data_IF_583447518144
#
_entry.id   IF_583447518144
#
_cell.length_a   1.000
_cell.length_b   1.000
_cell.length_c   1.000
_cell.angle_alpha   90.00
_cell.angle_beta   90.00
_cell.angle_gamma   90.00
#
_symmetry.space_group_name_H-M   'P 1'
#
loop_
_entity.id
_entity.type
_entity.pdbx_description
1 polymer ?
#
# COMPACT_ATOMS: atom_id res chain seq x y z
N UNK A 1 2.71 -15.04 28.70
CA UNK A 1 3.31 -14.46 27.47
C UNK A 1 5.05 -14.86 26.86
N UNK A 2 5.24 -14.77 26.08
CA UNK A 2 6.57 -15.20 25.12
C UNK A 2 7.74 -13.99 25.71
N UNK A 3 8.35 -14.68 26.24
CA UNK A 3 9.64 -13.54 26.20
C UNK A 3 10.75 -13.48 25.11
N UNK A 4 10.02 -12.57 23.82
CA UNK A 4 10.78 -12.13 22.66
C UNK A 4 12.32 -12.11 22.53
N UNK A 5 13.06 -11.40 23.56
CA UNK A 5 14.45 -11.58 23.86
C UNK A 5 14.99 -13.49 24.17
N UNK A 6 14.41 -13.72 25.19
CA UNK A 6 14.75 -15.24 25.41
C UNK A 6 14.62 -16.27 23.91
N UNK A 7 13.09 -15.70 23.84
CA UNK A 7 13.13 -17.01 21.99
C UNK A 7 13.88 -16.50 21.06
N UNK A 8 14.45 -15.25 20.78
CA UNK A 8 15.35 -14.80 19.93
C UNK A 8 16.63 -15.36 20.25
N UNK A 9 17.11 -15.39 21.10
CA UNK A 9 18.05 -16.15 21.42
C UNK A 9 18.52 -17.31 21.30
N UNK A 10 17.50 -18.06 21.54
CA UNK A 10 16.94 -19.42 21.63
C UNK A 10 17.38 -20.09 20.01
N UNK A 11 16.19 -19.22 19.06
CA UNK A 11 16.41 -19.16 17.86
C UNK A 11 17.79 -19.48 16.72
N UNK A 12 18.45 -17.81 17.23
CA UNK A 12 19.69 -17.96 17.05
C UNK A 12 20.73 -19.07 17.14
N UNK A 13 20.99 -19.88 18.64
CA UNK A 13 21.60 -20.56 19.14
C UNK A 13 21.30 -21.88 17.81
N UNK A 14 19.84 -21.81 18.32
CA UNK A 14 19.54 -23.37 17.37
C UNK A 14 20.35 -23.64 15.38
N UNK A 15 19.83 -22.10 15.09
CA UNK A 15 20.51 -21.62 13.21
C UNK A 15 22.08 -21.80 13.86
N UNK A 16 22.83 -21.53 14.91
CA UNK A 16 23.97 -21.29 14.67
C UNK A 16 24.39 -23.00 15.37
N UNK A 17 23.71 -23.72 14.86
CA UNK A 17 23.49 -25.31 15.17
C UNK A 17 23.61 -25.93 16.86
N UNK A 18 23.59 -25.28 17.36
CA UNK A 18 23.66 -25.59 18.89
C UNK A 18 22.32 -26.65 19.05
N UNK A 19 22.56 -27.88 19.39
CA UNK A 19 21.33 -28.91 19.88
C UNK A 19 20.67 -27.87 21.27
N UNK A 20 19.20 -28.30 21.16
CA UNK A 20 18.36 -27.84 21.59
C UNK A 20 18.43 -27.68 23.27
N UNK A 21 18.88 -28.99 23.68
CA UNK A 21 19.23 -28.78 25.25
C UNK A 21 20.25 -27.30 25.87
N UNK A 22 21.13 -27.18 25.25
CA UNK A 22 22.14 -26.31 24.89
C UNK A 22 21.64 -24.30 24.97
N UNK A 23 21.19 -24.75 23.33
CA UNK A 23 20.48 -23.71 23.33
C UNK A 23 19.27 -23.15 23.79
N UNK A 24 18.44 -24.13 24.81
CA UNK A 24 17.81 -23.39 26.09
C UNK A 24 18.16 -23.25 26.77
N UNK A 25 19.42 -23.98 27.49
CA UNK A 25 20.33 -23.05 28.91
C UNK A 25 20.94 -22.02 28.38
N UNK A 26 21.37 -21.62 27.08
CA UNK A 26 21.75 -20.00 26.91
C UNK A 26 20.76 -19.49 26.58
N UNK A 27 19.58 -19.14 26.48
CA UNK A 27 18.21 -18.69 26.48
C UNK A 27 17.46 -18.30 27.91
N UNK A 28 17.89 -19.75 28.92
CA UNK A 28 18.02 -19.49 30.04
C UNK A 28 16.50 -20.38 30.13
N UNK A 29 16.04 -21.02 29.34
CA UNK A 29 14.77 -21.80 29.57
C UNK A 29 15.23 -22.89 30.03
N UNK A 30 13.85 -23.84 30.53
CA UNK A 30 14.28 -25.36 30.47
C UNK A 30 13.89 -25.83 29.46
N UNK A 31 13.82 -27.47 29.47
CA UNK A 31 13.63 -27.89 27.45
C UNK A 31 12.39 -28.08 27.52
N UNK A 32 11.28 -27.83 28.55
CA UNK A 32 10.23 -27.88 28.02
C UNK A 32 9.38 -26.48 27.65
N UNK A 33 9.86 -26.04 28.43
CA UNK A 33 9.55 -24.29 28.22
C UNK A 33 9.99 -24.15 26.42
N UNK A 34 11.43 -24.43 26.64
CA UNK A 34 12.38 -24.48 25.14
C UNK A 34 11.04 -24.69 24.05
N UNK A 35 10.82 -26.24 24.27
CA UNK A 35 9.91 -26.95 22.83
C UNK A 35 8.28 -26.22 23.07
N UNK A 36 7.54 -25.53 24.05
CA UNK A 36 6.29 -24.72 24.11
C UNK A 36 6.36 -23.66 23.34
N UNK A 37 7.36 -22.70 23.62
CA UNK A 37 7.71 -21.84 22.46
C UNK A 37 8.30 -21.90 21.66
N UNK A 38 9.10 -23.22 21.08
CA UNK A 38 9.06 -23.22 19.30
C UNK A 38 7.69 -23.99 18.86
N UNK A 39 7.11 -24.29 19.48
CA UNK A 39 5.99 -24.56 18.83
C UNK A 39 4.75 -23.88 19.03
N UNK A 40 4.70 -22.68 19.64
CA UNK A 40 3.75 -21.52 19.67
C UNK A 40 4.95 -20.98 18.94
N UNK A 41 5.39 -20.64 18.39
CA UNK A 41 6.49 -19.70 17.10
C UNK A 41 6.44 -20.48 15.91
N UNK A 42 6.28 -21.75 16.13
CA UNK A 42 5.66 -22.58 14.63
C UNK A 42 4.76 -22.46 14.46
N UNK A 43 3.70 -22.48 15.22
CA UNK A 43 2.20 -22.14 14.73
C UNK A 43 1.94 -20.69 14.36
N UNK A 44 2.40 -19.73 15.26
CA UNK A 44 2.19 -18.33 14.76
C UNK A 44 2.59 -18.03 13.49
N UNK A 45 3.89 -18.25 12.87
CA UNK A 45 4.74 -18.32 11.81
C UNK A 45 3.88 -19.26 10.76
N UNK A 46 3.43 -20.10 10.88
CA UNK A 46 2.52 -21.28 9.72
C UNK A 46 1.24 -20.37 9.75
N UNK A 47 0.62 -19.90 10.85
CA UNK A 47 -0.40 -19.26 10.79
C UNK A 47 -0.39 -17.62 10.10
N UNK A 48 0.73 -17.12 10.01
CA UNK A 48 1.25 -15.79 9.31
C UNK A 48 1.55 -15.98 7.49
N UNK A 49 1.86 -17.68 7.72
CA UNK A 49 2.33 -17.98 5.88
C UNK A 49 0.98 -18.11 5.41
N UNK A 50 -0.14 -18.56 6.02
CA UNK A 50 -1.48 -19.25 5.67
C UNK A 50 -2.35 -18.20 5.52
N UNK A 51 -2.46 -17.30 6.45
CA UNK A 51 -3.09 -15.92 6.27
C UNK A 51 -2.27 -14.97 5.30
N UNK A 52 -1.34 -15.09 4.90
CA UNK A 52 -0.28 -14.23 3.65
C UNK A 52 -0.94 -14.97 2.28
N UNK A 53 -0.54 -15.98 2.30
CA UNK A 53 -0.56 -16.63 1.17
C UNK A 53 -2.32 -16.98 0.59
N UNK A 54 -3.57 -16.96 1.89
CA UNK A 54 -4.48 -16.81 1.21
C UNK A 54 -5.29 -15.20 0.95
N UNK A 55 -4.50 -13.87 1.38
CA UNK A 55 -4.44 -12.64 1.21
C UNK A 55 -4.38 -12.18 -0.60
N UNK A 56 -3.36 -12.64 -0.59
CA UNK A 56 -1.91 -12.64 -1.98
C UNK A 56 -2.73 -13.77 -3.05
N UNK A 57 -3.46 -14.70 -2.66
CA UNK A 57 -4.52 -15.43 -3.54
C UNK A 57 -5.68 -15.01 -3.85
N UNK A 58 -6.17 -14.22 -2.85
CA UNK A 58 -7.84 -13.34 -2.92
C UNK A 58 -7.28 -12.43 -3.72
N UNK A 59 -5.97 -11.51 -3.64
CA UNK A 59 -5.36 -10.41 -4.64
C UNK A 59 -5.39 -10.99 -6.07
N UNK A 60 -4.96 -12.08 -6.09
CA UNK A 60 -4.15 -12.65 -7.64
C UNK A 60 -6.05 -13.58 -8.18
N UNK A 61 -7.16 -13.83 -7.48
CA UNK A 61 -8.40 -13.91 -8.02
C UNK A 61 -8.96 -12.37 -8.00
N UNK A 62 -8.92 -11.51 -7.62
CA UNK A 62 -9.83 -10.05 -8.02
C UNK A 62 -9.14 -9.12 -8.99
N UNK A 63 -7.31 -9.72 -9.53
CA UNK A 63 -6.76 -9.21 -10.49
C UNK A 63 -7.28 -9.82 -11.58
N UNK A 64 -7.33 -11.53 -11.60
CA UNK A 64 -7.48 -11.78 -13.03
C UNK A 64 -9.42 -11.41 -13.13
N UNK A 65 -10.32 -11.88 -12.32
CA UNK A 65 -11.63 -11.39 -12.64
C UNK A 65 -11.86 -9.92 -13.26
N UNK A 66 -10.74 -8.99 -12.99
CA UNK A 66 -10.67 -7.27 -13.27
C UNK A 66 -10.29 -7.63 -14.75
N UNK A 67 -9.23 -8.47 -15.07
CA UNK A 67 -9.22 -8.50 -16.27
C UNK A 67 -9.92 -9.26 -17.06
N UNK A 68 -10.89 -10.22 -16.83
CA UNK A 68 -12.03 -10.31 -17.44
C UNK A 68 -13.08 -9.92 -17.59
N UNK A 69 -13.11 -8.50 -17.07
CA UNK A 69 -14.07 -7.60 -17.13
C UNK A 69 -13.52 -6.53 -17.56
N UNK A 70 -12.09 -6.19 -17.76
CA UNK A 70 -11.70 -4.96 -18.75
C UNK A 70 -11.40 -5.62 -19.90
N UNK A 71 -11.79 -6.84 -20.63
CA UNK A 71 -11.39 -7.19 -21.87
C UNK A 71 -12.51 -6.48 -22.75
N UNK A 72 -12.14 -5.78 -23.88
CA UNK A 72 -13.07 -5.58 -24.55
C UNK A 72 -13.75 -4.19 -23.96
N UNK A 73 -13.24 -3.39 -22.83
CA UNK A 73 -13.94 -2.52 -22.35
C UNK A 73 -12.97 -1.69 -22.67
N UNK A 74 -13.95 -0.40 -22.65
CA UNK A 74 -13.10 1.61 -23.05
C UNK A 74 -13.72 2.13 -21.87
N UNK A 75 -14.50 1.94 -20.65
CA UNK A 75 -15.54 2.85 -20.34
C UNK A 75 -14.72 3.02 -18.62
N UNK A 76 -13.82 1.88 -18.31
CA UNK A 76 -13.22 1.46 -17.00
C UNK A 76 -12.25 2.88 -16.25
N UNK A 77 -12.76 3.51 -15.24
CA UNK A 77 -11.82 4.11 -15.29
C UNK A 77 -10.63 4.23 -13.51
N UNK A 78 -9.81 4.96 -13.61
CA UNK A 78 -8.77 4.69 -12.42
C UNK A 78 -7.97 6.21 -12.10
N UNK A 79 -9.13 5.50 -10.81
CA UNK A 79 -8.77 6.81 -10.08
C UNK A 79 -7.24 6.74 -9.21
N UNK A 80 -6.84 8.22 -9.19
CA UNK A 80 -5.33 8.09 -8.12
C UNK A 80 -5.92 9.26 -6.77
N UNK A 81 -5.01 8.86 -5.53
CA UNK A 81 -4.37 10.08 -4.63
C UNK A 81 -3.19 9.15 -4.12
N UNK A 82 -3.14 10.74 -3.26
CA UNK A 82 -2.13 10.38 -2.54
C UNK A 82 -1.61 11.21 -1.24
N UNK A 83 -1.50 11.01 0.12
CA UNK A 83 -1.30 11.98 1.07
C UNK A 83 -0.18 11.77 2.04
N UNK A 84 0.05 12.68 2.87
CA UNK A 84 0.58 12.56 3.45
C UNK A 84 0.22 13.60 5.27
N UNK A 85 0.69 12.77 6.34
CA UNK A 85 0.70 12.87 7.88
C UNK A 85 2.01 14.29 7.84
N UNK A 86 1.63 15.70 7.26
CA UNK A 86 2.67 16.35 7.63
C UNK A 86 3.87 16.40 6.18
N UNK A 87 4.12 17.63 5.59
CA UNK A 87 4.70 17.58 4.62
C UNK A 87 6.53 18.22 4.56
N UNK A 88 7.54 17.64 4.97
CA UNK A 88 7.13 16.01 4.68
C UNK A 88 6.72 15.06 6.17
N UNK A 89 5.95 14.13 5.71
CA UNK A 89 5.61 13.33 7.11
C UNK A 89 5.42 11.55 6.11
N UNK A 90 5.03 11.01 7.01
CA UNK A 90 4.27 9.35 6.58
C UNK A 90 3.34 9.54 5.73
N UNK A 91 3.87 8.94 4.24
CA UNK A 91 2.96 9.33 2.87
C UNK A 91 2.42 7.76 2.54
N UNK A 92 1.46 8.15 1.77
CA UNK A 92 1.31 6.90 1.27
C UNK A 92 0.03 7.25 -0.43
N UNK A 93 0.89 6.27 -1.52
CA UNK A 93 0.02 7.06 -3.12
C UNK A 93 -1.47 5.54 -2.89
N UNK A 94 -2.07 5.91 -3.50
CA UNK A 94 -2.83 4.76 -3.61
C UNK A 94 -3.60 4.89 -5.28
N UNK A 95 -4.15 3.76 -5.86
CA UNK A 95 -4.98 3.72 -7.44
C UNK A 95 -5.75 2.64 -6.64
N UNK A 96 -6.97 3.10 -7.44
CA UNK A 96 -8.65 2.04 -7.62
C UNK A 96 -8.73 1.57 -9.32
N UNK A 97 -9.12 0.60 -9.32
CA UNK A 97 -10.44 0.89 -10.99
C UNK A 97 -11.24 0.64 -10.37
N UNK A 98 -12.46 1.25 -10.97
CA UNK A 98 -13.86 1.49 -11.00
C UNK A 98 -14.63 1.18 -12.02
N UNK A 99 -15.80 0.45 -12.33
CA UNK A 99 -16.49 -0.22 -13.70
C UNK A 99 -17.23 0.87 -13.77
N UNK A 100 -17.74 1.18 -14.99
CA UNK A 100 -18.85 2.34 -15.29
C UNK A 100 -20.29 2.68 -14.38
N UNK A 101 -20.22 1.80 -13.48
CA UNK A 101 -20.78 2.25 -12.31
C UNK A 101 -20.41 2.71 -11.10
N UNK A 102 -19.27 3.20 -11.36
CA UNK A 102 -18.20 3.21 -10.06
C UNK A 102 -17.73 2.47 -9.14
N UNK A 103 -18.25 1.13 -9.21
CA UNK A 103 -17.94 0.05 -8.30
C UNK A 103 -16.26 -0.44 -8.40
N UNK A 104 -15.67 -0.89 -7.19
CA UNK A 104 -14.23 -0.50 -6.96
C UNK A 104 -13.91 -2.42 -8.05
N UNK A 105 -13.12 -3.11 -8.55
CA UNK A 105 -12.45 -3.91 -8.94
C UNK A 105 -11.20 -4.58 -8.59
N UNK A 106 -10.29 -3.63 -8.15
CA UNK A 106 -9.06 -3.41 -7.72
C UNK A 106 -8.86 -2.53 -6.99
N UNK A 107 -8.14 -2.68 -5.67
CA UNK A 107 -7.15 -1.59 -5.03
C UNK A 107 -5.84 -1.54 -5.37
N UNK A 108 -5.14 -0.85 -5.12
CA UNK A 108 -3.51 -0.69 -4.91
C UNK A 108 -3.01 0.33 -4.36
N UNK A 109 -2.23 -0.12 -3.52
CA UNK A 109 -1.80 1.45 -2.42
C UNK A 109 0.19 0.78 -2.04
N UNK A 110 0.98 1.77 -1.86
CA UNK A 110 1.83 1.69 -1.64
C UNK A 110 2.46 2.73 -0.66
N UNK A 111 2.73 2.77 0.91
CA UNK A 111 3.33 3.60 2.30
C UNK A 111 4.98 3.92 1.44
N UNK A 112 4.84 5.21 1.89
CA UNK A 112 6.20 5.86 1.13
C UNK A 112 6.99 6.38 2.58
N UNK A 113 6.79 5.82 3.55
CA UNK A 113 7.57 6.34 4.88
C UNK A 113 7.48 8.17 4.68
N UNK A 114 8.29 8.81 4.85
CA UNK A 114 8.35 10.50 5.15
C UNK A 114 8.60 10.73 3.40
N UNK A 115 7.70 11.40 3.20
CA UNK A 115 7.42 12.24 1.91
C UNK A 115 6.52 13.29 2.03
N UNK A 116 7.03 14.26 1.06
CA UNK A 116 6.11 15.18 0.60
C UNK A 116 4.30 14.43 0.25
N UNK A 117 3.05 15.60 0.35
CA UNK A 117 1.85 15.24 -0.69
C UNK A 117 2.23 15.08 -1.96
N UNK A 118 2.87 16.02 -2.66
CA UNK A 118 3.12 15.86 -4.00
C UNK A 118 3.55 14.45 -4.65
N UNK A 119 4.39 14.01 -3.68
CA UNK A 119 5.58 13.05 -3.93
C UNK A 119 4.67 11.29 -3.72
N UNK A 120 3.66 11.97 -2.93
CA UNK A 120 2.30 10.56 -2.75
C UNK A 120 1.84 10.46 -3.48
N UNK A 121 1.26 12.00 -4.08
CA UNK A 121 0.33 12.29 -5.48
C UNK A 121 0.91 11.66 -6.63
N UNK A 122 1.61 11.87 -7.26
CA UNK A 122 2.52 11.05 -7.96
C UNK A 122 2.71 9.52 -8.07
N UNK A 123 3.24 9.05 -6.65
CA UNK A 123 2.92 7.38 -6.47
C UNK A 123 1.97 7.24 -6.81
N UNK A 124 0.66 7.22 -6.60
CA UNK A 124 -0.48 7.31 -6.57
C UNK A 124 -1.07 7.20 -8.01
N UNK A 125 -0.95 8.60 -8.92
CA UNK A 125 -0.76 8.29 -10.66
C UNK A 125 -0.35 7.02 -11.10
N UNK A 126 1.16 6.75 -10.59
CA UNK A 126 2.25 5.77 -11.43
C UNK A 126 1.45 4.63 -11.00
N UNK A 127 0.50 4.26 -9.31
CA UNK A 127 -0.15 2.58 -9.23
C UNK A 127 -1.04 3.14 -10.45
N UNK A 128 -1.78 3.52 -10.47
CA UNK A 128 -2.87 3.78 -11.64
C UNK A 128 -2.43 3.26 -12.96
N UNK A 129 -1.22 3.68 -13.91
CA UNK A 129 -0.91 3.47 -14.81
C UNK A 129 -0.39 1.74 -14.82
N UNK A 130 0.38 1.54 -13.90
CA UNK A 130 0.38 0.02 -13.18
C UNK A 130 -0.67 -0.63 -13.49
N UNK A 131 -1.31 -0.16 -12.43
CA UNK A 131 -3.06 -1.08 -12.33
C UNK A 131 -3.54 -1.69 -13.76
N UNK A 132 -3.81 -0.25 -14.62
CA UNK A 132 -4.20 -0.30 -15.91
C UNK A 132 -3.38 -1.43 -16.82
N UNK A 133 -2.32 -1.43 -16.61
CA UNK A 133 -1.38 -2.28 -17.47
C UNK A 133 -1.72 -3.65 -17.04
N UNK A 134 -1.98 -3.83 -15.83
CA UNK A 134 -1.65 -4.90 -15.36
C UNK A 134 -2.92 -5.77 -15.57
N UNK A 135 -4.23 -4.60 -16.25
CA UNK A 135 -5.43 -5.36 -16.53
C UNK A 135 -5.19 -5.12 -17.57
N UNK A 136 -4.64 -4.70 -18.54
CA UNK A 136 -4.73 -4.99 -19.73
C UNK A 136 -5.02 -4.22 -20.66
N UNK A 137 -5.69 -3.08 -20.32
CA UNK A 137 -6.40 -1.71 -20.88
C UNK A 137 -5.80 -1.08 -22.03
N UNK A 138 -6.82 -0.96 -23.08
CA UNK A 138 -5.87 -0.04 -24.10
C UNK A 138 -6.33 1.37 -24.45
N UNK A 139 -7.67 1.86 -23.30
CA UNK A 139 -8.03 3.30 -23.33
C UNK A 139 -8.02 3.29 -21.54
N UNK A 140 -7.10 3.89 -21.41
CA UNK A 140 -6.91 4.53 -19.66
C UNK A 140 -7.37 5.98 -19.53
N UNK A 141 -8.45 6.01 -18.53
CA UNK A 141 -8.99 6.64 -18.04
C UNK A 141 -8.68 7.17 -16.78
N UNK A 142 -7.64 8.12 -16.35
CA UNK A 142 -7.00 8.39 -14.83
C UNK A 142 -8.32 9.81 -14.53
N UNK A 143 -8.40 9.84 -13.01
CA UNK A 143 -8.81 10.54 -12.38
C UNK A 143 -8.55 10.76 -10.92
N UNK A 144 -8.02 11.96 -10.92
CA UNK A 144 -7.52 12.45 -9.65
C UNK A 144 -7.62 14.02 -8.92
N UNK A 145 -8.10 14.24 -7.92
CA UNK A 145 -8.18 15.52 -7.26
C UNK A 145 -6.66 16.49 -7.21
N UNK A 146 -5.81 15.76 -7.20
CA UNK A 146 -4.35 16.94 -7.68
C UNK A 146 -4.14 17.76 -8.82
N UNK A 147 -4.96 19.03 -8.70
CA UNK A 147 -4.81 19.57 -10.20
C UNK A 147 -3.47 20.03 -10.10
N UNK A 148 -2.37 20.01 -9.45
CA UNK A 148 -1.32 20.21 -10.34
C UNK A 148 -0.77 19.09 -11.38
N UNK A 149 -1.08 17.99 -9.99
CA UNK A 149 -0.53 16.81 -11.09
C UNK A 149 -1.30 16.73 -12.51
N UNK A 150 -2.68 16.45 -12.46
CA UNK A 150 -3.19 16.71 -14.19
C UNK A 150 -2.55 17.89 -14.51
N UNK A 151 -2.37 19.16 -14.28
CA UNK A 151 -1.91 20.11 -15.34
C UNK A 151 -0.42 19.77 -15.55
N UNK A 152 0.27 19.64 -14.57
CA UNK A 152 1.64 18.71 -15.60
C UNK A 152 1.72 17.68 -16.29
N UNK A 153 0.71 16.63 -16.39
CA UNK A 153 0.94 15.68 -17.44
C UNK A 153 0.12 16.08 -18.90
N UNK A 154 -0.65 17.47 -18.40
CA UNK A 154 -1.54 17.79 -19.49
C UNK A 154 -0.45 18.53 -20.18
N UNK A 155 0.78 18.94 -19.57
CA UNK A 155 2.19 19.86 -20.46
C UNK A 155 1.40 21.62 -20.25
N UNK A 156 0.45 21.87 -18.97
CA UNK A 156 0.03 23.06 -18.82
C UNK A 156 1.09 23.87 -17.97
N UNK A 157 1.61 23.13 -17.03
CA UNK A 157 2.62 23.26 -15.92
C UNK A 157 3.74 22.81 -16.17
N UNK A 158 5.16 23.51 -15.83
CA UNK A 158 6.26 22.83 -15.51
C UNK A 158 6.54 22.10 -14.61
N UNK A 159 7.37 20.99 -14.76
CA UNK A 159 7.75 20.38 -13.66
C UNK A 159 9.22 20.92 -12.66
N UNK A 160 9.55 21.59 -12.13
CA UNK A 160 10.76 22.20 -11.55
C UNK A 160 11.03 21.56 -10.99
N UNK A 161 10.05 20.77 -9.61
CA UNK A 161 10.73 20.21 -8.03
C UNK A 161 11.61 18.77 -8.49
N UNK A 162 12.85 18.77 -8.47
CA UNK A 162 14.06 17.77 -8.38
C UNK A 162 13.20 16.62 -7.66
N UNK A 163 12.38 16.57 -6.92
CA UNK A 163 11.89 15.44 -6.53
C UNK A 163 10.84 14.63 -7.57
N UNK A 164 9.84 15.39 -7.88
CA UNK A 164 9.21 15.23 -9.12
C UNK A 164 9.22 15.13 -10.08
N UNK A 165 10.23 15.52 -10.58
CA UNK A 165 11.03 15.20 -12.16
C UNK A 165 10.83 13.74 -12.61
N UNK A 166 11.71 12.66 -11.88
CA UNK A 166 11.78 11.26 -11.74
C UNK A 166 10.52 11.03 -12.24
N UNK A 167 9.55 11.05 -10.95
CA UNK A 167 8.00 10.93 -11.18
C UNK A 167 7.32 11.05 -12.84
N UNK A 168 7.33 12.46 -12.44
CA UNK A 168 6.56 12.82 -14.00
C UNK A 168 7.17 11.85 -14.98
N UNK A 169 8.68 12.06 -15.41
CA UNK A 169 8.93 11.29 -16.48
C UNK A 169 8.99 9.69 -16.63
N UNK A 170 8.35 8.53 -15.37
CA UNK A 170 8.27 7.70 -15.06
C UNK A 170 7.10 7.50 -15.74
N UNK A 171 5.77 8.19 -15.16
CA UNK A 171 4.28 8.60 -15.73
C UNK A 171 4.35 8.64 -17.28
N UNK A 172 5.22 9.79 -17.88
CA UNK A 172 5.04 9.82 -18.86
C UNK A 172 5.35 8.90 -20.16
N UNK A 173 6.79 7.74 -19.11
CA UNK A 173 6.83 7.08 -20.04
C UNK A 173 5.99 5.90 -20.42
N UNK A 174 5.63 5.55 -18.67
CA UNK A 174 4.18 4.70 -18.91
C UNK A 174 3.28 4.61 -19.60
N UNK A 175 2.96 6.21 -19.65
CA UNK A 175 1.81 6.73 -20.28
C UNK A 175 1.90 6.07 -22.10
N UNK A 176 3.46 5.73 -23.00
CA UNK A 176 3.78 5.80 -24.21
C UNK A 176 2.83 4.03 -24.53
N UNK A 177 2.75 3.22 -23.37
CA UNK A 177 2.52 1.98 -23.36
C UNK A 177 1.05 1.80 -24.17
N UNK A 178 -0.04 3.39 -23.74
CA UNK A 178 -1.61 2.70 -23.85
C UNK A 178 -1.36 3.97 -25.28
N UNK A 179 -2.25 3.44 -26.04
CA UNK A 179 -2.78 3.60 -27.21
C UNK A 179 -3.31 5.10 -27.12
N UNK A 180 -4.29 5.31 -26.34
CA UNK A 180 -5.22 6.31 -26.00
C UNK A 180 -5.18 6.43 -24.01
N UNK A 181 -4.81 7.79 -23.95
CA UNK A 181 -5.06 7.87 -22.03
C UNK A 181 -5.66 9.27 -22.27
N UNK A 182 -5.76 9.56 -21.22
CA UNK A 182 -6.96 10.65 -20.71
C UNK A 182 -7.05 11.31 -19.01
N UNK A 183 -6.31 12.14 -18.47
CA UNK A 183 -6.51 12.06 -17.69
C UNK A 183 -7.08 13.40 -17.11
N UNK A 184 -8.25 13.43 -15.91
CA UNK A 184 -9.40 14.69 -15.92
C UNK A 184 -8.96 14.61 -14.12
N UNK A 185 -9.28 16.05 -13.83
CA UNK A 185 -9.26 16.49 -12.80
C UNK A 185 -10.81 16.62 -12.28
N UNK A 186 -10.82 15.97 -10.78
CA UNK A 186 -12.14 15.64 -10.12
C UNK A 186 -12.02 16.26 -8.85
N UNK A 187 -13.22 16.88 -8.56
CA UNK A 187 -13.33 17.69 -7.17
C UNK A 187 -13.32 16.29 -6.19
N UNK A 188 -12.35 17.22 -5.19
CA UNK A 188 -12.27 16.14 -3.70
C UNK A 188 -13.10 14.87 -2.93
N UNK A 189 -14.63 15.47 -3.20
CA UNK A 189 -15.91 14.61 -2.99
C UNK A 189 -16.22 13.88 -3.97
N UNK A 190 -15.85 13.76 -4.80
CA UNK A 190 -16.03 12.66 -6.09
C UNK A 190 -14.65 11.79 -5.63
N UNK A 191 -13.40 12.18 -4.95
CA UNK A 191 -12.56 11.38 -5.19
C UNK A 191 -12.51 10.43 -3.82
N UNK A 192 -13.22 10.70 -2.86
CA UNK A 192 -13.57 10.00 -1.15
C UNK A 192 -13.20 8.80 -1.64
N UNK A 193 -13.20 7.65 -2.45
CA UNK A 193 -12.62 6.11 -2.92
C UNK A 193 -11.10 5.97 -1.92
N UNK A 194 -10.25 6.95 -2.89
CA UNK A 194 -9.45 6.70 -2.89
C UNK A 194 -8.59 7.87 -1.95
N UNK A 195 -8.83 9.08 -1.22
CA UNK A 195 -8.65 9.56 0.08
C UNK A 195 -8.81 8.41 1.16
N UNK A 196 -9.69 7.61 1.52
CA UNK A 196 -10.44 6.96 2.34
C UNK A 196 -9.45 5.79 2.18
N UNK A 197 -8.80 5.31 1.02
CA UNK A 197 -7.73 4.25 1.22
C UNK A 197 -6.63 4.71 1.59
N UNK A 198 -6.52 5.71 0.84
CA UNK A 198 -4.94 6.63 2.19
C UNK A 198 -4.83 6.88 2.71
N UNK A 199 -5.82 7.08 3.22
CA UNK A 199 -6.10 7.28 4.82
C UNK A 199 -6.00 6.11 5.94
N UNK A 200 -7.06 5.03 5.55
CA UNK A 200 -6.80 3.57 5.57
C UNK A 200 -5.19 3.12 6.15
N UNK A 201 -4.47 2.67 5.12
CA UNK A 201 -2.96 2.95 4.40
C UNK A 201 -2.49 3.40 5.44
N UNK A 202 -2.32 4.76 5.79
CA UNK A 202 -1.73 5.64 6.63
C UNK A 202 -1.93 5.28 8.26
N UNK A 203 -3.07 4.79 8.34
CA UNK A 203 -3.66 4.70 10.04
C UNK A 203 -2.77 3.07 10.05
N UNK A 204 -2.89 2.24 9.05
CA UNK A 204 -2.14 0.88 9.46
C UNK A 204 -0.81 0.72 9.33
N UNK A 205 0.08 2.05 8.94
CA UNK A 205 1.00 1.88 8.75
C UNK A 205 1.94 2.56 9.54
N UNK A 206 1.35 4.14 9.79
CA UNK A 206 1.84 5.15 11.00
C UNK A 206 0.34 5.74 11.42
N UNK A 207 -0.07 4.95 12.43
CA UNK A 207 -1.18 5.54 13.22
C UNK A 207 -1.07 6.83 13.84
N UNK A 208 -1.71 7.92 14.47
CA UNK A 208 -1.68 8.66 15.03
C UNK A 208 -1.16 8.30 16.42
N UNK A 209 -0.70 8.86 16.94
CA UNK A 209 -0.76 9.04 18.57
C UNK A 209 -1.31 9.83 18.44
N UNK A 210 -2.61 9.21 19.38
CA UNK A 210 -3.76 10.26 20.41
C UNK A 210 -2.94 10.57 21.18
N UNK A 211 -3.08 11.96 21.61
CA UNK A 211 -2.44 12.75 22.60
C UNK A 211 -3.54 12.47 23.35
N UNK A 212 -3.00 11.83 25.12
CA UNK A 212 -4.21 11.88 25.79
C UNK A 212 -4.81 13.11 26.71
N UNK A 213 -5.05 14.10 26.23
CA UNK A 213 -5.31 15.73 26.09
C UNK A 213 -6.67 15.56 25.82
N UNK A 214 -6.98 15.17 25.05
CA UNK A 214 -8.33 15.21 24.50
C UNK A 214 -9.86 14.42 24.66
N UNK A 215 -9.44 13.27 25.75
CA UNK A 215 -10.67 12.13 26.44
C UNK A 215 -10.85 12.73 27.61
N UNK A 216 -10.94 13.80 28.02
CA UNK A 216 -11.10 14.66 28.80
C UNK A 216 -12.14 15.93 29.17
N UNK A 217 -12.80 15.78 27.80
CA UNK A 217 -13.51 16.92 27.50
C UNK A 217 -14.98 16.67 26.73
N UNK A 218 -15.33 15.14 27.24
CA UNK A 218 -16.93 14.79 26.86
C UNK A 218 -17.49 14.19 28.03
N UNK A 219 -17.00 14.28 29.04
CA UNK A 219 -17.54 14.18 30.31
C UNK A 219 -17.59 15.30 31.28
N UNK A 220 -18.60 16.35 30.74
CA UNK A 220 -19.63 17.29 31.55
C UNK A 220 -20.98 18.07 31.21
#
# INVERSE_FOLDING_TARGET
MVDLRRAAALLKALADGVPLGQAAERADFDLDQARETLQDLAYRLNRQGRHQEEVEAAEHRRMENAKQIAAGRDDLVFVFDGGSRGNPGPAAGVAIALDANGEALVERSRFLDKNTNNVAEYHGLLLAIELAGEMGVKRLLLQGDSELVVKQLQGEYKVKNKNILPLFLAAVRALREFPHWEIRHIRREENRFADDLVNRVLDERAPRVKNKKQAALTED
#
